data_IF_479152148991
#
_entry.id   IF_479152148991
#
_cell.length_a   1.000
_cell.length_b   1.000
_cell.length_c   1.000
_cell.angle_alpha   90.00
_cell.angle_beta   90.00
_cell.angle_gamma   90.00
#
_symmetry.space_group_name_H-M   'P 1'
#
loop_
_entity.id
_entity.type
_entity.pdbx_description
1 polymer ?
#
# COMPACT_ATOMS: atom_id res chain seq x y z
N UNK A 1 -7.07 -23.15 2.25
CA UNK A 1 -5.82 -23.59 2.14
C UNK A 1 -5.87 -24.14 0.67
N UNK A 2 -6.86 -23.96 -0.36
CA UNK A 2 -6.80 -24.26 -1.82
C UNK A 2 -5.81 -23.44 -2.91
N UNK A 3 -5.67 -22.56 -2.50
CA UNK A 3 -4.36 -21.19 -3.17
C UNK A 3 -3.01 -21.31 -2.83
N UNK A 4 -2.58 -22.14 -2.00
CA UNK A 4 -1.01 -21.55 -1.07
C UNK A 4 -0.65 -22.81 -2.19
N UNK A 5 0.52 -21.93 -2.94
CA UNK A 5 1.37 -22.53 -3.33
C UNK A 5 3.02 -22.63 -2.95
N UNK A 6 3.55 -23.73 -3.10
CA UNK A 6 4.80 -23.99 -2.44
C UNK A 6 5.72 -24.56 -3.28
N UNK A 7 6.71 -23.99 -4.13
CA UNK A 7 7.38 -24.21 -4.89
C UNK A 7 8.45 -25.50 -4.45
N UNK A 8 8.46 -26.69 -5.19
CA UNK A 8 9.26 -27.79 -5.60
C UNK A 8 10.46 -27.84 -4.73
N UNK A 9 10.80 -28.37 -3.87
CA UNK A 9 12.34 -28.54 -3.31
C UNK A 9 12.17 -27.32 -2.67
N UNK A 10 11.51 -26.14 -2.23
CA UNK A 10 11.63 -25.41 -1.12
C UNK A 10 11.84 -25.35 -0.05
N UNK A 11 13.10 -24.94 0.77
CA UNK A 11 12.97 -25.44 2.69
C UNK A 11 13.85 -23.81 2.41
N UNK A 12 12.58 -23.07 3.78
CA UNK A 12 13.27 -22.27 4.57
C UNK A 12 14.62 -21.97 4.82
N UNK A 13 15.04 -20.69 4.65
CA UNK A 13 16.78 -21.15 5.08
C UNK A 13 16.89 -20.63 5.97
N UNK A 14 16.25 -20.22 7.13
CA UNK A 14 16.13 -19.99 8.58
C UNK A 14 15.04 -20.58 9.24
N UNK A 15 15.17 -21.06 10.62
CA UNK A 15 14.01 -21.46 11.45
C UNK A 15 13.30 -20.80 11.88
N UNK A 16 11.68 -21.09 12.22
CA UNK A 16 11.03 -19.72 12.45
C UNK A 16 11.26 -19.05 13.92
N UNK A 17 12.49 -19.37 14.52
CA UNK A 17 12.87 -18.30 15.92
C UNK A 17 13.65 -17.27 15.12
N UNK A 18 14.66 -17.76 14.17
CA UNK A 18 16.02 -16.65 13.57
C UNK A 18 14.59 -16.24 11.96
N UNK A 19 13.59 -16.58 12.17
CA UNK A 19 12.67 -15.36 11.29
C UNK A 19 12.13 -14.65 11.61
N UNK A 20 11.71 -14.63 12.99
CA UNK A 20 10.48 -14.01 13.81
C UNK A 20 11.90 -12.72 14.32
N UNK A 21 13.26 -12.89 14.72
CA UNK A 21 14.63 -11.65 14.58
C UNK A 21 14.91 -11.46 13.53
N UNK A 22 14.61 -12.02 12.54
CA UNK A 22 15.07 -11.15 10.99
C UNK A 22 13.66 -10.24 10.72
N UNK A 23 12.74 -10.48 10.94
CA UNK A 23 11.24 -9.74 10.60
C UNK A 23 11.67 -8.44 11.43
N UNK A 24 12.04 -8.62 12.90
CA UNK A 24 12.08 -7.16 13.46
C UNK A 24 13.07 -6.70 13.46
N UNK A 25 14.25 -6.86 12.96
CA UNK A 25 15.33 -6.06 12.22
C UNK A 25 15.14 -5.25 10.90
N UNK A 26 14.32 -6.46 10.11
CA UNK A 26 14.04 -5.65 8.43
C UNK A 26 13.00 -4.55 9.16
N UNK A 27 11.86 -4.84 10.00
CA UNK A 27 11.18 -3.72 10.45
C UNK A 27 11.77 -2.32 11.37
N UNK A 28 12.88 -2.53 11.79
CA UNK A 28 13.17 -1.33 12.50
C UNK A 28 14.18 -0.39 11.56
N UNK A 29 15.09 -1.30 10.49
CA UNK A 29 15.56 -0.87 9.90
C UNK A 29 15.34 -0.08 8.71
N UNK A 30 13.87 -0.61 8.31
CA UNK A 30 13.28 -0.05 7.34
C UNK A 30 12.10 1.28 7.26
N UNK A 31 11.80 1.10 8.80
CA UNK A 31 11.21 2.30 9.29
C UNK A 31 11.64 3.44 9.37
N UNK A 32 12.92 3.60 10.12
CA UNK A 32 13.37 4.43 9.94
C UNK A 32 14.24 4.93 9.13
N UNK A 33 14.68 4.03 8.38
CA UNK A 33 14.98 4.77 6.71
C UNK A 33 14.07 5.43 6.07
N UNK A 34 13.01 4.71 6.05
CA UNK A 34 11.82 5.56 5.40
C UNK A 34 11.60 6.92 5.99
N UNK A 35 11.26 6.64 7.13
CA UNK A 35 11.09 8.02 8.28
C UNK A 35 12.54 8.95 7.77
N UNK A 36 13.14 9.02 8.03
CA UNK A 36 14.74 9.65 7.29
C UNK A 36 14.38 10.17 5.69
N UNK A 37 14.62 9.15 5.03
CA UNK A 37 14.38 9.29 3.72
C UNK A 37 12.96 10.52 3.26
N UNK A 38 11.82 10.44 4.24
CA UNK A 38 10.78 11.37 3.67
C UNK A 38 10.50 12.15 4.76
N UNK A 39 11.11 12.45 5.71
CA UNK A 39 10.96 13.89 6.86
C UNK A 39 9.58 13.15 7.69
N UNK A 40 9.37 12.14 8.16
CA UNK A 40 8.33 11.78 8.59
C UNK A 40 8.46 11.35 10.17
N UNK A 41 7.27 11.67 11.00
CA UNK A 41 6.98 11.69 12.43
C UNK A 41 6.14 10.20 12.66
N UNK A 42 6.70 9.23 13.53
CA UNK A 42 5.79 8.35 14.14
C UNK A 42 4.67 8.74 14.70
N UNK A 43 3.77 8.15 14.53
CA UNK A 43 2.14 8.52 15.44
C UNK A 43 1.13 7.14 15.55
N UNK A 44 0.92 7.36 16.40
CA UNK A 44 -0.15 5.93 16.79
C UNK A 44 -1.94 5.94 15.97
N UNK A 45 -2.31 5.51 15.45
CA UNK A 45 -3.24 5.29 14.62
C UNK A 45 -4.27 4.55 15.62
N UNK A 46 -5.43 4.60 15.08
CA UNK A 46 -6.79 4.04 15.22
C UNK A 46 -6.69 2.32 14.46
N UNK A 47 -7.42 1.52 15.29
CA UNK A 47 -7.39 0.27 14.99
C UNK A 47 -8.86 0.37 14.11
N UNK A 48 -9.95 1.05 14.44
CA UNK A 48 -11.24 1.65 14.10
C UNK A 48 -12.01 2.69 14.08
N UNK A 49 -12.87 2.94 13.35
CA UNK A 49 -13.38 3.77 13.36
C UNK A 49 -14.74 4.01 12.62
N UNK A 50 -15.72 5.17 13.49
CA UNK A 50 -17.11 5.37 13.35
C UNK A 50 -17.40 5.24 11.47
N UNK A 51 -18.25 4.53 11.30
CA UNK A 51 -18.62 4.41 9.53
C UNK A 51 -18.95 5.41 9.12
N UNK A 52 -20.10 6.56 10.05
CA UNK A 52 -20.09 7.71 9.44
C UNK A 52 -19.26 8.87 9.38
N UNK A 53 -17.78 8.69 9.80
CA UNK A 53 -16.67 9.68 9.49
C UNK A 53 -16.49 9.80 8.30
N UNK A 54 -16.35 8.62 7.57
CA UNK A 54 -16.08 8.54 6.00
C UNK A 54 -14.89 8.43 5.41
N UNK A 55 -13.88 7.73 7.08
CA UNK A 55 -12.60 7.56 7.15
C UNK A 55 -12.23 6.75 6.83
N UNK A 56 -12.88 5.01 7.16
CA UNK A 56 -12.54 3.91 6.42
C UNK A 56 -12.46 3.96 5.17
N UNK A 57 -12.06 2.85 4.51
CA UNK A 57 -11.11 2.28 3.32
C UNK A 57 -12.50 1.79 2.94
N UNK A 58 -13.24 1.77 1.62
CA UNK A 58 -14.59 1.08 0.86
C UNK A 58 -13.56 -0.53 -0.07
N UNK A 59 -12.34 0.32 -0.36
CA UNK A 59 -11.54 -0.81 -1.07
C UNK A 59 -12.43 -0.65 -2.88
N UNK A 60 -12.60 -1.72 -3.03
CA UNK A 60 -13.43 -1.76 -4.14
C UNK A 60 -14.80 -1.25 -4.38
N UNK A 61 -15.27 -1.10 -2.74
CA UNK A 61 -16.79 -1.04 -2.68
C UNK A 61 -18.00 -1.92 -2.77
N UNK A 62 -17.05 -3.44 -2.45
CA UNK A 62 -17.92 -4.50 -1.88
C UNK A 62 -17.74 -5.42 -0.82
N UNK A 63 -16.37 -4.63 -0.64
CA UNK A 63 -15.52 -5.77 0.57
C UNK A 63 -16.18 -4.86 1.87
N UNK A 64 -16.49 -5.76 2.62
CA UNK A 64 -17.38 -5.89 4.04
C UNK A 64 -16.26 -5.47 4.99
N UNK A 65 -16.18 -4.10 5.91
CA UNK A 65 -15.89 -4.24 7.35
C UNK A 65 -16.12 -5.44 7.87
N UNK A 66 -14.97 -5.39 9.12
CA UNK A 66 -15.44 -5.98 10.84
C UNK A 66 -16.29 -5.21 11.23
N UNK A 67 -17.42 -5.09 11.84
CA UNK A 67 -18.18 -4.02 12.78
C UNK A 67 -18.67 -4.73 14.01
N UNK A 68 -18.52 -3.85 15.00
CA UNK A 68 -18.72 -4.28 16.13
C UNK A 68 -19.27 -2.71 17.05
N UNK A 69 -20.38 -3.01 17.95
CA UNK A 69 -20.91 -2.26 18.78
C UNK A 69 -19.95 -1.31 20.21
N UNK A 70 -20.11 0.07 20.13
CA UNK A 70 -19.30 0.16 21.46
C UNK A 70 -20.11 0.39 22.75
N UNK A 71 -20.05 -0.60 23.47
CA UNK A 71 -21.38 -0.29 24.79
C UNK A 71 -21.43 0.48 25.61
N UNK A 72 -20.52 1.45 26.19
CA UNK A 72 -20.71 2.53 26.75
C UNK A 72 -20.94 3.57 25.95
N UNK A 73 -21.50 3.44 24.55
CA UNK A 73 -22.17 4.16 23.50
C UNK A 73 -23.31 4.06 23.38
N UNK A 74 -24.08 3.15 23.61
CA UNK A 74 -25.31 2.89 22.98
C UNK A 74 -25.08 1.64 22.04
N UNK A 75 -24.04 1.03 22.17
CA UNK A 75 -23.94 0.34 20.56
C UNK A 75 -23.53 0.99 19.72
N UNK A 76 -23.22 1.81 19.65
CA UNK A 76 -22.66 2.75 18.24
C UNK A 76 -21.76 1.96 17.96
N UNK A 77 -21.89 1.85 16.39
CA UNK A 77 -21.22 1.34 15.27
C UNK A 77 -19.86 1.59 15.42
N UNK A 78 -18.48 0.65 15.34
CA UNK A 78 -17.15 0.93 15.22
C UNK A 78 -16.84 -0.05 13.89
N UNK A 79 -16.09 0.23 13.06
CA UNK A 79 -15.45 -0.76 12.07
C UNK A 79 -13.86 -0.59 12.09
N UNK A 80 -13.43 -1.91 12.11
CA UNK A 80 -11.55 -2.10 12.53
C UNK A 80 -11.62 -2.07 10.41
N UNK A 81 -10.49 -0.81 10.58
CA UNK A 81 -9.91 -0.12 9.09
C UNK A 81 -9.75 -0.97 8.13
N UNK A 82 -9.78 -0.68 7.23
CA UNK A 82 -9.40 -1.93 5.65
C UNK A 82 -7.90 -1.43 5.60
N UNK A 83 -8.54 0.39 5.48
CA UNK A 83 -6.70 1.07 5.33
C UNK A 83 -6.76 2.26 6.42
N UNK A 84 -5.42 3.25 6.61
CA UNK A 84 -5.50 4.18 7.05
C UNK A 84 -5.44 5.77 5.96
N UNK A 85 -5.83 5.26 4.40
CA UNK A 85 -5.24 6.50 3.92
C UNK A 85 -5.92 7.89 4.06
N UNK A 86 -7.41 7.78 4.50
CA UNK A 86 -7.78 9.23 4.48
C UNK A 86 -8.02 9.62 6.04
N UNK A 87 -7.74 8.79 6.75
CA UNK A 87 -7.48 8.77 8.36
C UNK A 87 -6.00 9.66 8.49
N UNK A 88 -4.85 9.45 7.58
CA UNK A 88 -3.37 10.06 7.47
C UNK A 88 -3.78 11.46 7.35
N UNK A 89 -4.37 12.02 6.59
CA UNK A 89 -4.34 13.59 5.46
C UNK A 89 -5.46 13.46 7.07
N UNK A 90 -5.98 13.57 7.45
CA UNK A 90 -6.76 13.79 8.72
C UNK A 90 -6.11 14.60 9.92
N UNK A 91 -5.11 13.14 10.23
CA UNK A 91 -4.31 13.29 11.26
C UNK A 91 -3.30 14.52 10.94
N UNK A 92 -2.93 14.62 9.75
CA UNK A 92 -1.29 15.83 9.37
C UNK A 92 -2.70 17.35 9.92
N UNK A 93 -3.25 17.66 9.33
CA UNK A 93 -3.61 18.83 9.63
C UNK A 93 -4.27 18.72 10.78
N UNK A 94 -5.13 18.02 12.35
CA UNK A 94 -5.63 17.80 13.28
C UNK A 94 -3.85 17.91 14.47
N UNK A 95 -3.05 17.29 13.43
CA UNK A 95 -1.52 17.31 14.87
C UNK A 95 -0.56 18.51 14.45
N UNK A 96 -1.16 19.55 12.98
CA UNK A 96 -0.63 20.67 12.80
C UNK A 96 1.02 20.57 12.13
N UNK A 97 0.81 19.72 11.06
CA UNK A 97 1.94 19.44 10.28
C UNK A 97 2.21 20.21 9.03
N UNK A 98 3.56 20.70 8.83
CA UNK A 98 3.57 21.89 7.83
C UNK A 98 3.78 21.14 6.55
N UNK A 99 3.80 21.95 5.50
CA UNK A 99 4.71 21.90 4.00
C UNK A 99 5.99 21.13 4.27
N UNK A 100 6.05 19.83 3.61
CA UNK A 100 7.47 19.20 3.81
C UNK A 100 7.78 17.85 5.05
N UNK A 101 6.75 18.22 6.07
CA UNK A 101 6.46 17.39 7.11
C UNK A 101 5.01 16.46 6.87
N UNK A 102 5.68 15.27 7.52
CA UNK A 102 4.73 14.15 7.24
C UNK A 102 4.75 13.14 8.56
N UNK A 103 3.69 12.15 8.61
CA UNK A 103 3.86 10.84 9.61
C UNK A 103 4.14 9.39 9.01
N UNK A 104 4.01 8.78 10.04
CA UNK A 104 4.01 7.64 9.58
C UNK A 104 3.43 6.50 11.07
N UNK A 105 2.82 5.18 10.50
CA UNK A 105 2.46 4.48 11.64
C UNK A 105 2.01 3.01 11.30
N UNK A 106 2.26 2.20 12.57
CA UNK A 106 1.78 0.90 12.30
C UNK A 106 0.59 0.85 11.95
N UNK A 107 0.33 0.08 10.56
CA UNK A 107 -1.34 -0.14 10.95
C UNK A 107 -1.32 -1.71 10.78
N UNK A 108 -2.46 -1.81 11.51
CA UNK A 108 -3.07 -3.42 11.55
C UNK A 108 -4.75 -3.12 10.89
N UNK A 109 -4.67 -3.87 9.72
CA UNK A 109 -6.19 -3.98 9.36
C UNK A 109 -6.56 -5.65 9.04
N UNK A 110 -8.19 -5.50 8.92
CA UNK A 110 -8.54 -6.78 8.88
C UNK A 110 -9.78 -6.82 7.46
N UNK A 111 -9.24 -7.16 6.39
CA UNK A 111 -10.00 -7.65 5.21
C UNK A 111 -10.43 -8.97 5.00
N UNK A 112 -11.88 -9.37 5.64
CA UNK A 112 -12.41 -10.40 6.40
C UNK A 112 -12.84 -10.94 4.88
N UNK A 113 -13.26 -10.25 3.38
CA UNK A 113 -13.50 -11.07 2.60
C UNK A 113 -12.37 -10.92 1.47
N UNK A 114 -11.04 -11.19 2.19
CA UNK A 114 -9.95 -11.45 1.16
C UNK A 114 -9.84 -12.89 1.04
N UNK A 115 -9.39 -12.69 -0.30
CA UNK A 115 -8.92 -13.82 -1.09
C UNK A 115 -7.47 -14.55 -0.93
N UNK A 116 -7.81 -15.14 0.38
CA UNK A 116 -6.52 -15.83 0.97
C UNK A 116 -5.43 -16.14 0.21
N UNK A 117 -4.27 -16.26 0.04
CA UNK A 117 -3.42 -16.99 -0.68
C UNK A 117 -1.54 -16.95 -0.26
N UNK A 118 -0.39 -17.01 -1.27
CA UNK A 118 0.45 -16.83 -0.44
C UNK A 118 1.22 -15.09 -0.14
N UNK A 119 0.34 -14.40 -0.88
CA UNK A 119 0.70 -12.83 -0.50
C UNK A 119 -0.79 -12.25 0.14
N UNK A 120 -2.07 -12.38 -0.38
CA UNK A 120 -3.19 -12.06 0.49
C UNK A 120 -3.49 -12.62 1.39
N UNK A 121 -3.63 -11.94 3.07
CA UNK A 121 -4.08 -12.54 3.48
C UNK A 121 -5.55 -11.44 4.50
N UNK A 122 -6.38 -12.09 5.37
CA UNK A 122 -6.91 -11.63 6.23
C UNK A 122 -6.70 -10.12 7.02
N UNK A 123 -5.46 -10.48 7.88
CA UNK A 123 -4.74 -9.82 8.85
C UNK A 123 -3.95 -8.90 7.58
N UNK A 124 -3.37 -7.85 7.93
CA UNK A 124 -2.57 -6.53 6.93
C UNK A 124 -2.07 -5.43 8.22
N UNK A 125 -1.19 -5.77 7.94
CA UNK A 125 0.39 -5.08 8.12
C UNK A 125 0.89 -3.72 7.41
N UNK A 126 0.82 -2.43 7.43
CA UNK A 126 1.46 -1.80 6.74
C UNK A 126 1.88 -0.74 7.37
N UNK A 127 3.48 -0.18 7.25
CA UNK A 127 3.64 1.59 7.31
C UNK A 127 2.90 2.04 6.44
N UNK A 128 2.23 3.10 7.05
CA UNK A 128 1.33 3.76 6.34
C UNK A 128 2.20 5.34 6.26
N UNK A 129 2.04 6.18 5.44
CA UNK A 129 2.76 7.16 5.93
C UNK A 129 1.87 7.80 4.95
N UNK A 130 1.93 9.39 5.10
CA UNK A 130 1.46 10.55 4.74
C UNK A 130 2.39 12.12 4.99
N UNK A 131 2.64 12.92 3.83
CA UNK A 131 3.60 13.98 3.49
C UNK A 131 2.76 14.98 2.95
N UNK A 132 2.98 16.04 3.82
CA UNK A 132 1.89 17.47 3.24
C UNK A 132 3.10 18.26 2.05
N UNK A 133 2.25 17.97 1.32
CA UNK A 133 3.10 19.24 0.12
C UNK A 133 2.39 20.73 -0.43
N UNK A 134 2.60 21.19 -1.40
CA UNK A 134 2.23 22.14 -1.85
C UNK A 134 1.17 21.85 -2.92
N UNK A 135 0.39 22.93 -3.53
CA UNK A 135 -0.58 22.86 -4.77
C UNK A 135 0.36 22.27 -5.97
N UNK A 136 1.35 23.25 -5.76
CA UNK A 136 2.04 23.12 -7.15
C UNK A 136 2.54 21.75 -7.25
N UNK A 137 3.29 21.30 -6.31
CA UNK A 137 3.75 19.24 -6.09
C UNK A 137 2.82 18.72 -6.69
N UNK A 138 1.54 19.06 -6.76
CA UNK A 138 0.80 17.76 -7.69
C UNK A 138 0.89 17.38 -8.61
N UNK A 139 2.25 17.06 -8.99
CA UNK A 139 2.61 16.52 -10.71
C UNK A 139 3.40 15.11 -10.16
N UNK A 140 3.64 15.19 -11.71
CA UNK A 140 3.96 13.50 -11.89
C UNK A 140 5.62 13.58 -11.05
N UNK A 141 6.24 14.61 -11.83
CA UNK A 141 7.76 14.85 -11.30
C UNK A 141 8.25 14.45 -9.80
N UNK A 142 7.43 15.36 -8.73
CA UNK A 142 7.19 15.04 -6.98
C UNK A 142 6.82 13.24 -6.95
N UNK A 143 6.18 13.04 -7.71
CA UNK A 143 5.32 11.68 -7.06
C UNK A 143 6.40 10.26 -7.78
N UNK A 144 7.31 10.69 -8.69
CA UNK A 144 8.49 9.86 -9.22
C UNK A 144 9.63 10.19 -7.85
N UNK A 145 9.71 11.58 -7.68
CA UNK A 145 10.71 12.03 -7.00
C UNK A 145 10.58 11.10 -5.55
N UNK A 146 9.17 11.12 -5.17
CA UNK A 146 8.69 10.32 -4.03
C UNK A 146 8.85 8.83 -3.84
N UNK A 147 8.63 8.35 -5.18
CA UNK A 147 9.07 7.04 -5.41
C UNK A 147 10.73 6.71 -5.12
N UNK A 148 11.05 7.31 -5.87
CA UNK A 148 12.69 7.03 -5.61
C UNK A 148 12.93 7.00 -4.18
N UNK A 149 12.54 7.92 -3.70
CA UNK A 149 12.78 7.87 -2.15
C UNK A 149 12.18 6.52 -1.23
N UNK A 150 11.20 6.64 -1.15
CA UNK A 150 11.14 4.93 -0.87
C UNK A 150 11.77 4.34 -1.64
N UNK A 151 11.98 4.07 -2.67
CA UNK A 151 13.10 2.79 -3.55
C UNK A 151 14.16 2.57 -2.83
N UNK A 152 15.00 3.66 -2.08
CA UNK A 152 16.12 4.30 -1.99
C UNK A 152 16.16 3.21 -0.45
N UNK A 153 15.30 3.78 0.62
CA UNK A 153 14.89 2.92 1.96
C UNK A 153 14.75 1.28 1.14
N UNK A 154 14.04 0.97 0.40
CA UNK A 154 14.10 -0.75 0.11
C UNK A 154 15.32 -0.89 -0.23
N UNK A 155 15.99 -0.29 -1.00
CA UNK A 155 17.38 -0.59 -1.49
C UNK A 155 18.47 -0.93 -0.26
N UNK A 156 18.68 0.26 0.54
CA UNK A 156 19.25 0.31 1.49
C UNK A 156 18.93 -0.75 2.87
N UNK A 157 17.54 -0.93 2.91
CA UNK A 157 17.47 -2.66 4.01
C UNK A 157 17.98 -3.64 3.29
N UNK A 158 17.58 -3.89 2.23
CA UNK A 158 18.13 -4.61 1.33
C UNK A 158 19.62 -5.21 1.48
N UNK A 159 20.68 -4.07 1.23
CA UNK A 159 21.92 -3.89 1.59
C UNK A 159 22.41 -4.41 2.84
N UNK A 160 21.64 -3.76 4.15
CA UNK A 160 21.50 -3.99 5.64
C UNK A 160 21.17 -5.69 5.52
N UNK A 161 20.49 -6.09 5.12
CA UNK A 161 19.82 -7.74 5.71
C UNK A 161 20.80 -8.38 4.61
N UNK A 162 21.33 -8.46 3.59
CA UNK A 162 22.08 -9.22 2.74
C UNK A 162 23.34 -9.77 3.63
N UNK A 163 23.78 -8.20 4.34
CA UNK A 163 25.05 -8.08 4.99
C UNK A 163 24.85 -9.02 6.23
N UNK A 164 24.04 -8.99 6.51
CA UNK A 164 23.32 -10.24 7.94
C UNK A 164 23.40 -11.22 7.55
N UNK A 165 22.52 -11.65 6.66
CA UNK A 165 22.06 -13.24 6.29
C UNK A 165 22.90 -13.70 4.88
N UNK A 166 23.98 -14.37 4.76
CA UNK A 166 24.71 -14.30 3.68
C UNK A 166 24.03 -15.63 2.83
N UNK A 167 23.16 -15.94 2.72
CA UNK A 167 22.14 -16.63 2.25
C UNK A 167 21.49 -15.66 1.14
N UNK A 168 21.11 -14.50 1.49
CA UNK A 168 20.34 -12.90 0.48
C UNK A 168 21.01 -12.48 0.23
N UNK A 169 21.26 -12.77 -1.60
CA UNK A 169 21.34 -11.99 -2.32
C UNK A 169 20.46 -10.78 -3.26
N UNK A 170 21.32 -9.83 -3.11
CA UNK A 170 20.22 -8.88 -3.63
C UNK A 170 19.81 -8.77 -4.59
N UNK A 171 18.29 -8.64 -4.88
CA UNK A 171 17.82 -8.51 -6.19
C UNK A 171 17.29 -7.66 -6.76
N UNK A 172 16.83 -6.40 -6.16
CA UNK A 172 16.67 -4.88 -6.42
C UNK A 172 17.99 -4.08 -7.23
N UNK A 173 17.54 -4.07 -8.67
CA UNK A 173 18.02 -2.85 -9.46
C UNK A 173 18.68 -1.94 -9.13
N UNK A 174 19.31 -1.13 -9.31
CA UNK A 174 20.14 -0.25 -8.86
C UNK A 174 18.63 1.89 -9.01
N UNK A 175 18.23 1.36 -10.06
CA UNK A 175 16.65 2.15 -10.27
C UNK A 175 15.53 1.59 -10.62
N UNK A 176 14.63 1.92 -10.04
CA UNK A 176 13.18 1.25 -10.47
C UNK A 176 12.41 1.80 -11.91
N UNK A 177 11.87 1.39 -12.86
CA UNK A 177 11.56 1.52 -13.96
C UNK A 177 9.98 2.09 -13.91
N UNK A 178 9.80 3.16 -14.55
CA UNK A 178 8.74 3.82 -14.42
C UNK A 178 7.62 3.98 -15.91
N UNK A 179 6.92 3.41 -15.31
CA UNK A 179 5.75 3.40 -17.20
C UNK A 179 4.48 3.15 -16.19
N UNK A 180 3.25 4.15 -17.37
CA UNK A 180 2.04 4.30 -16.78
C UNK A 180 1.04 3.05 -17.13
N UNK A 181 0.22 2.73 -16.70
CA UNK A 181 -0.77 1.43 -16.60
C UNK A 181 -1.28 1.56 -18.22
N UNK A 182 -1.50 2.75 -19.18
CA UNK A 182 -1.65 2.67 -20.38
C UNK A 182 -0.39 2.16 -21.21
N UNK A 183 0.57 3.02 -21.31
CA UNK A 183 1.79 2.04 -21.61
C UNK A 183 1.92 0.46 -21.59
N UNK A 184 1.66 0.05 -20.17
CA UNK A 184 1.99 -1.14 -19.62
C UNK A 184 0.96 -2.00 -21.15
N UNK A 185 0.03 -1.89 -21.07
CA UNK A 185 -0.80 -2.14 -21.57
C UNK A 185 -0.78 -2.34 -23.58
N UNK A 186 -0.01 -1.30 -23.65
CA UNK A 186 0.35 -0.96 -25.11
C UNK A 186 1.62 -1.70 -25.20
N UNK A 187 2.16 -2.18 -24.63
CA UNK A 187 3.65 -3.01 -24.61
C UNK A 187 3.36 -4.58 -24.76
N UNK A 188 2.28 -4.98 -23.67
CA UNK A 188 2.02 -6.31 -24.05
C UNK A 188 0.44 -6.16 -24.44
N UNK A 189 -0.20 -5.93 -25.65
CA UNK A 189 -1.71 -6.20 -26.13
C UNK A 189 -2.14 -7.73 -26.11
N UNK A 190 -3.14 -7.91 -25.35
CA UNK A 190 -3.96 -9.08 -25.18
C UNK A 190 -3.42 -9.76 -23.59
N UNK A 191 -2.70 -9.01 -23.29
CA UNK A 191 -2.63 -9.74 -21.35
C UNK A 191 -3.21 -9.12 -20.27
N UNK A 192 -3.84 -9.60 -19.70
CA UNK A 192 -4.34 -9.10 -18.26
C UNK A 192 -3.43 -8.45 -17.30
N UNK A 193 -3.88 -7.31 -16.56
CA UNK A 193 -2.84 -6.20 -16.18
C UNK A 193 -2.03 -7.78 -15.53
N UNK A 194 -1.93 -8.62 -13.94
CA UNK A 194 -0.96 -9.36 -13.78
C UNK A 194 -0.38 -9.81 -14.65
N UNK A 195 -0.62 -10.76 -15.64
CA UNK A 195 0.56 -10.67 -16.74
C UNK A 195 1.73 -9.94 -17.24
N UNK A 196 0.96 -8.54 -17.47
CA UNK A 196 1.77 -7.41 -17.82
C UNK A 196 3.20 -7.23 -17.03
N UNK A 197 2.24 -6.85 -15.56
CA UNK A 197 3.53 -6.70 -14.21
C UNK A 197 4.15 -7.46 -14.23
N UNK A 198 3.76 -8.98 -14.61
CA UNK A 198 5.05 -10.28 -14.41
C UNK A 198 6.14 -10.43 -15.36
N UNK A 199 5.70 -10.33 -16.40
CA UNK A 199 6.59 -9.88 -17.91
C UNK A 199 7.34 -8.63 -17.67
N UNK A 200 6.97 -7.63 -17.37
CA UNK A 200 8.10 -6.34 -17.46
C UNK A 200 8.38 -6.09 -15.70
N UNK A 201 8.06 -6.81 -14.85
CA UNK A 201 8.95 -7.10 -13.56
C UNK A 201 9.64 -7.95 -13.29
N UNK A 202 9.74 -8.98 -14.36
CA UNK A 202 10.36 -10.29 -14.39
C UNK A 202 11.76 -9.46 -15.36
N UNK A 203 11.90 -8.74 -16.50
CA UNK A 203 12.45 -7.91 -17.40
C UNK A 203 13.16 -7.09 -16.58
N UNK A 204 12.48 -6.06 -15.65
CA UNK A 204 13.01 -4.75 -14.89
C UNK A 204 13.85 -5.21 -13.65
N UNK A 205 13.10 -6.24 -12.67
CA UNK A 205 13.38 -6.61 -11.97
C UNK A 205 12.46 -5.39 -10.53
N UNK A 206 12.31 -4.22 -11.01
CA UNK A 206 11.74 -3.42 -10.18
C UNK A 206 10.70 -2.26 -10.79
N UNK A 207 9.55 -2.07 -11.12
CA UNK A 207 8.58 -1.46 -11.68
C UNK A 207 7.95 -0.34 -10.87
N UNK A 208 7.40 0.91 -11.36
CA UNK A 208 6.56 1.86 -10.95
C UNK A 208 5.28 1.94 -11.87
N UNK A 209 4.01 1.05 -11.76
CA UNK A 209 2.92 1.08 -12.71
C UNK A 209 2.26 2.73 -12.49
N UNK A 210 1.95 3.65 -12.77
CA UNK A 210 1.37 4.65 -12.17
C UNK A 210 0.19 4.59 -13.30
N UNK A 211 -0.57 5.83 -12.90
CA UNK A 211 -1.86 5.94 -13.59
C UNK A 211 -3.01 4.68 -13.43
N UNK A 212 -3.42 4.20 -11.95
CA UNK A 212 -4.39 3.07 -12.00
C UNK A 212 -5.47 3.86 -11.37
N UNK A 213 -6.65 3.67 -12.43
CA UNK A 213 -8.00 3.41 -11.64
C UNK A 213 -8.60 4.17 -12.78
N UNK A 214 -7.72 4.58 -13.55
CA UNK A 214 -8.84 5.09 -15.06
C UNK A 214 -8.97 3.72 -15.89
N UNK A 215 -10.24 3.70 -16.82
CA UNK A 215 -10.42 2.90 -18.20
C UNK A 215 -9.40 3.15 -19.03
N UNK A 216 -8.72 2.47 -19.27
CA UNK A 216 -7.84 2.21 -20.18
C UNK A 216 -8.06 2.10 -21.95
N UNK A 217 -7.42 2.03 -22.85
CA UNK A 217 -7.37 2.40 -24.07
C UNK A 217 -8.62 0.92 -24.59
N UNK A 218 -8.80 -0.40 -23.79
CA UNK A 218 -8.90 -1.61 -24.30
C UNK A 218 -10.43 -1.39 -23.83
N UNK A 219 -11.12 -0.52 -22.95
CA UNK A 219 -12.08 -0.71 -22.18
C UNK A 219 -12.14 -0.79 -21.27
N UNK A 220 -11.24 -1.46 -20.43
CA UNK A 220 -11.22 -1.88 -19.26
C UNK A 220 -10.24 -1.38 -18.36
N UNK A 221 -10.35 -1.79 -17.15
CA UNK A 221 -9.20 -0.41 -15.92
C UNK A 221 -7.74 -1.83 -15.35
N UNK A 222 -7.13 -1.31 -15.78
CA UNK A 222 -5.92 -2.31 -15.08
C UNK A 222 -5.64 -2.97 -13.78
N UNK A 223 -6.49 -2.05 -12.55
CA UNK A 223 -6.63 -2.38 -11.24
C UNK A 223 -8.07 -1.15 -11.24
N UNK A 224 -8.63 -1.47 -9.83
CA UNK A 224 -9.26 -1.24 -8.71
C UNK A 224 -8.97 0.40 -8.25
N UNK A 225 -9.01 1.10 -7.43
CA UNK A 225 -8.75 2.24 -7.01
C UNK A 225 -10.01 2.84 -6.54
N UNK A 226 -10.15 2.69 -4.69
CA UNK A 226 -11.28 4.11 -4.35
C UNK A 226 -11.24 5.28 -5.13
N UNK A 227 -12.33 6.04 -5.05
CA UNK A 227 -12.01 7.09 -5.57
C UNK A 227 -11.92 8.52 -4.63
N UNK A 228 -11.50 7.92 -3.47
CA UNK A 228 -11.63 9.31 -2.50
C UNK A 228 -10.32 9.54 -1.47
N UNK A 229 -9.22 9.05 -2.22
CA UNK A 229 -7.99 9.33 -1.28
C UNK A 229 -6.98 9.46 -2.61
N UNK A 230 -6.49 8.38 -3.49
CA UNK A 230 -5.32 8.91 -4.36
C UNK A 230 -6.08 9.51 -5.86
N UNK A 231 -5.51 10.34 -6.35
CA UNK A 231 -5.66 11.08 -7.92
C UNK A 231 -5.24 9.85 -9.00
N UNK A 232 -6.18 9.49 -9.76
CA UNK A 232 -5.82 7.94 -10.90
C UNK A 232 -4.80 8.89 -11.92
N UNK A 233 -4.66 10.12 -11.71
CA UNK A 233 -3.59 10.99 -12.44
C UNK A 233 -2.07 10.58 -12.03
N UNK A 234 -2.05 10.68 -10.73
CA UNK A 234 -0.94 10.68 -9.96
C UNK A 234 -0.90 9.82 -8.54
N UNK A 235 -1.03 8.97 -8.88
CA UNK A 235 -1.02 7.41 -8.20
C UNK A 235 0.03 6.31 -9.08
N UNK A 236 0.10 5.41 -8.51
CA UNK A 236 0.88 3.98 -8.86
C UNK A 236 1.33 2.92 -7.58
N UNK A 237 1.78 1.97 -8.27
CA UNK A 237 2.37 0.65 -7.42
C UNK A 237 3.88 0.85 -7.66
N UNK A 238 4.76 0.30 -6.55
CA UNK A 238 5.96 -0.08 -6.57
C UNK A 238 5.80 -1.53 -6.67
N UNK A 239 6.32 -2.39 -7.55
CA UNK A 239 5.77 -3.93 -7.98
C UNK A 239 7.43 -4.01 -8.37
N UNK A 240 7.83 -5.08 -7.52
CA UNK A 240 9.17 -6.28 -7.90
C UNK A 240 8.82 -7.33 -8.40
N UNK A 241 9.77 -8.02 -9.13
CA UNK A 241 9.88 -9.48 -9.50
C UNK A 241 10.27 -10.39 -8.21
N UNK A 242 9.58 -11.13 -7.67
CA UNK A 242 9.90 -12.15 -7.01
C UNK A 242 10.14 -13.47 -7.28
N UNK A 243 11.25 -13.75 -7.15
CA UNK A 243 11.93 -15.31 -7.92
C UNK A 243 11.21 -16.50 -7.13
N UNK A 244 11.04 -16.27 -5.91
CA UNK A 244 10.84 -18.03 -5.08
C UNK A 244 9.32 -17.90 -5.36
N UNK A 245 8.33 -16.95 -5.88
CA UNK A 245 7.36 -17.89 -6.45
C UNK A 245 6.82 -17.50 -8.08
N UNK A 246 8.23 -16.73 -8.52
CA UNK A 246 8.04 -16.56 -10.27
C UNK A 246 6.75 -15.37 -10.31
N UNK A 247 6.76 -14.23 -9.40
CA UNK A 247 5.69 -13.45 -9.65
C UNK A 247 6.04 -12.14 -9.58
N UNK A 248 5.07 -11.45 -9.68
CA UNK A 248 4.97 -9.78 -9.93
C UNK A 248 4.34 -9.50 -8.43
N UNK A 249 5.22 -8.79 -7.32
CA UNK A 249 4.93 -8.64 -6.06
C UNK A 249 4.75 -7.03 -5.87
N UNK A 250 3.49 -7.17 -5.77
CA UNK A 250 3.34 -5.26 -5.44
C UNK A 250 3.97 -5.09 -4.11
N UNK A 251 4.99 -4.46 -3.19
CA UNK A 251 5.30 -3.71 -2.33
C UNK A 251 4.24 -2.76 -1.79
N UNK A 252 4.11 -1.42 -2.43
CA UNK A 252 3.25 -0.27 -1.75
C UNK A 252 2.13 0.15 -3.22
N UNK A 253 1.46 0.41 -2.34
CA UNK A 253 0.27 1.29 -3.16
C UNK A 253 0.71 2.87 -2.87
N UNK A 254 0.95 3.60 -3.79
CA UNK A 254 1.26 5.26 -2.88
C UNK A 254 0.44 5.91 -4.06
N UNK A 255 0.52 7.53 -3.70
CA UNK A 255 0.11 8.72 -4.77
C UNK A 255 -0.23 9.87 -3.80
N UNK A 256 -0.11 10.91 -5.17
CA UNK A 256 -0.56 12.75 -4.71
C UNK A 256 -1.77 12.12 -4.55
N UNK A 257 -2.43 12.73 -3.49
CA UNK A 257 -4.39 12.87 -3.01
C UNK A 257 -5.06 13.51 -4.09
N UNK A 258 -6.22 13.32 -3.76
CA UNK A 258 -7.45 13.88 -4.81
C UNK A 258 -7.36 15.38 -4.03
N UNK A 259 -7.31 16.59 -5.15
CA UNK A 259 -7.82 17.95 -4.59
C UNK A 259 -9.40 17.88 -4.86
N UNK A 260 -9.68 18.99 -4.76
CA UNK A 260 -11.55 18.86 -4.51
C UNK A 260 -12.03 18.61 -6.18
N UNK A 261 -11.24 19.16 -6.92
CA UNK A 261 -11.60 18.59 -8.59
C UNK A 261 -11.27 16.92 -8.70
N UNK A 262 -10.37 16.44 -8.25
CA UNK A 262 -10.23 15.60 -8.63
C UNK A 262 -11.11 14.49 -7.96
N UNK A 263 -11.20 14.78 -6.33
CA UNK A 263 -12.38 14.06 -5.70
C UNK A 263 -13.42 13.98 -6.14
N UNK A 264 -14.32 15.34 -6.59
CA UNK A 264 -15.78 15.45 -7.36
C UNK A 264 -15.28 14.96 -8.58
N UNK A 265 -14.41 14.69 -9.22
CA UNK A 265 -14.66 13.65 -11.07
C UNK A 265 -14.53 12.36 -10.63
N UNK A 266 -13.85 12.15 -9.65
CA UNK A 266 -13.56 10.31 -9.04
C UNK A 266 -14.77 10.08 -8.88
N UNK A 267 -15.27 10.61 -7.70
CA UNK A 267 -16.81 10.35 -7.14
C UNK A 267 -17.82 10.15 -8.06
N UNK A 268 -18.06 10.93 -8.98
CA UNK A 268 -18.98 11.17 -10.41
C UNK A 268 -18.57 9.98 -11.59
N UNK A 269 -17.17 9.53 -11.46
CA UNK A 269 -16.95 8.12 -12.48
C UNK A 269 -17.04 7.06 -11.74
N UNK A 270 -17.30 7.22 -10.74
CA UNK A 270 -17.51 5.44 -10.00
C UNK A 270 -18.83 5.62 -9.43
N UNK A 271 -19.77 6.73 -9.66
CA UNK A 271 -21.47 6.42 -9.04
C UNK A 271 -21.90 6.61 -7.08
N UNK A 272 -20.34 7.16 -6.85
CA UNK A 272 -20.38 7.26 -5.33
C UNK A 272 -20.44 8.75 -4.66
N UNK A 273 -21.12 9.76 -5.64
CA UNK A 273 -21.48 11.03 -5.37
C UNK A 273 -21.86 11.42 -4.12
N UNK A 274 -22.80 9.95 -3.40
CA UNK A 274 -23.20 10.64 -2.10
C UNK A 274 -22.54 10.88 -0.83
N UNK A 275 -20.58 9.47 -1.37
CA UNK A 275 -20.10 9.90 -0.27
C UNK A 275 -19.45 11.68 0.10
N UNK A 276 -19.67 12.75 -0.67
CA UNK A 276 -19.50 13.81 -0.78
C UNK A 276 -19.62 14.00 0.50
N UNK A 277 -20.94 14.26 1.07
CA UNK A 277 -21.83 14.45 2.18
C UNK A 277 -21.31 13.80 3.21
N UNK A 278 -20.15 12.68 3.39
CA UNK A 278 -19.54 12.46 4.70
C UNK A 278 -18.13 13.81 5.09
N UNK A 279 -17.82 13.49 6.33
CA UNK A 279 -17.46 14.39 6.95
C UNK A 279 -15.95 14.51 6.11
N UNK A 280 -15.35 13.56 6.33
CA UNK A 280 -13.95 13.69 5.43
C UNK A 280 -14.06 14.41 4.54
N UNK A 281 -14.95 13.57 2.97
CA UNK A 281 -15.14 14.27 1.89
C UNK A 281 -15.02 15.56 1.63
N UNK A 282 -16.28 16.31 2.59
CA UNK A 282 -17.18 17.44 2.56
C UNK A 282 -15.78 18.45 2.89
N UNK A 283 -14.91 17.95 4.19
CA UNK A 283 -13.75 18.72 4.42
C UNK A 283 -12.69 18.80 3.51
N UNK A 284 -12.33 17.84 2.88
CA UNK A 284 -11.67 17.81 1.19
C UNK A 284 -12.29 19.03 0.47
N UNK A 285 -13.62 18.78 0.10
CA UNK A 285 -13.90 19.36 -0.54
C UNK A 285 -14.26 21.06 -0.60
N UNK A 286 -14.07 21.46 1.18
CA UNK A 286 -14.34 22.55 1.28
C UNK A 286 -12.76 23.55 1.52
N UNK A 287 -11.72 22.52 1.18
CA UNK A 287 -10.30 23.02 1.19
C UNK A 287 -9.96 23.16 2.32
N UNK A 288 -10.03 21.98 3.18
CA UNK A 288 -10.37 22.40 4.90
C UNK A 288 -9.03 21.45 5.13
N UNK A 289 -8.32 20.18 4.02
CA UNK A 289 -7.29 19.69 4.50
C UNK A 289 -6.10 19.82 3.79
N UNK A 290 -4.99 19.56 4.22
CA UNK A 290 -3.13 19.90 3.49
C UNK A 290 -3.62 18.68 1.93
N UNK A 291 -3.30 19.88 1.08
CA UNK A 291 -2.44 18.84 -0.14
C UNK A 291 -1.16 17.89 0.68
N UNK A 292 -1.69 16.48 -0.08
CA UNK A 292 -1.05 15.39 0.25
C UNK A 292 -0.54 14.54 -0.97
N UNK A 293 1.00 13.62 -0.42
CA UNK A 293 1.23 12.27 -1.08
C UNK A 293 1.22 11.40 -0.04
N UNK A 294 0.91 10.43 -0.07
CA UNK A 294 1.02 8.87 0.71
C UNK A 294 0.93 7.67 0.15
N UNK A 295 0.96 7.23 0.84
CA UNK A 295 1.12 5.05 0.33
C UNK A 295 1.22 4.12 1.85
N UNK A 296 0.66 3.24 1.34
CA UNK A 296 0.73 2.18 2.51
C UNK A 296 1.69 1.09 1.49
N UNK A 297 2.84 0.51 2.50
CA UNK A 297 3.65 -0.19 2.46
C UNK A 297 3.96 -1.44 3.29
N UNK A 298 3.80 -2.80 2.46
CA UNK A 298 3.38 -3.85 3.13
C UNK A 298 4.69 -4.37 3.87
N UNK A 299 4.45 -4.77 5.18
CA UNK A 299 5.73 -5.39 6.21
C UNK A 299 5.61 -6.45 6.06
N UNK A 300 4.39 -7.41 5.90
CA UNK A 300 4.82 -9.01 6.02
C UNK A 300 5.35 -9.24 4.23
N UNK A 301 4.97 -8.24 3.28
CA UNK A 301 5.10 -8.54 1.92
C UNK A 301 6.67 -8.06 1.80
N UNK A 302 7.19 -7.17 2.43
CA UNK A 302 8.64 -6.96 2.42
C UNK A 302 9.49 -7.75 3.11
N UNK A 303 9.10 -8.46 4.51
CA UNK A 303 9.76 -9.30 5.10
C UNK A 303 9.84 -10.70 4.52
N UNK A 304 8.48 -11.12 3.72
CA UNK A 304 8.47 -12.09 2.51
C UNK A 304 9.58 -11.88 1.52
N UNK A 305 9.69 -11.11 0.77
CA UNK A 305 10.71 -10.72 0.08
C UNK A 305 12.29 -10.62 0.15
N UNK A 306 12.57 -10.13 1.35
CA UNK A 306 13.88 -10.37 1.35
C UNK A 306 14.47 -11.42 2.61
N UNK A 307 13.35 -11.88 3.03
CA UNK A 307 13.65 -13.79 3.83
C UNK A 307 13.45 -14.41 2.77
N UNK A 308 13.24 -14.81 1.72
CA UNK A 308 12.76 -15.79 0.36
C UNK A 308 11.69 -16.67 0.81
N UNK A 309 10.81 -15.89 1.85
CA UNK A 309 9.75 -17.13 2.07
C UNK A 309 8.75 -17.39 1.07
N UNK A 310 8.56 -18.62 0.97
CA UNK A 310 7.34 -18.62 -0.19
C UNK A 310 5.43 -18.15 0.49
N UNK A 311 5.53 -17.57 1.99
CA UNK A 311 4.52 -17.46 2.43
C UNK A 311 4.65 -15.97 2.73
N UNK A 312 4.16 -14.87 2.85
CA UNK A 312 3.68 -13.99 3.88
C UNK A 312 3.66 -14.06 4.98
N UNK A 313 2.96 -15.27 5.34
CA UNK A 313 2.90 -15.41 7.32
C UNK A 313 3.01 -16.57 7.50
N UNK A 314 4.50 -17.19 7.56
CA UNK A 314 4.92 -18.49 7.85
C UNK A 314 5.41 -17.71 9.03
N UNK A 315 4.68 -17.77 10.33
CA UNK A 315 5.40 -17.50 12.03
C UNK A 315 4.11 -17.55 12.06
N UNK A 316 2.33 -16.90 12.14
CA UNK A 316 1.35 -16.62 12.81
C UNK A 316 0.46 -17.55 11.94
N UNK A 317 0.33 -19.03 11.16
CA UNK A 317 -0.61 -19.74 11.45
C UNK A 317 -0.47 -20.62 12.99
N UNK A 318 -0.89 -20.23 13.94
CA UNK A 318 -1.97 -20.90 14.66
C UNK A 318 -2.62 -21.60 13.65
N UNK A 319 -2.65 -22.73 13.70
CA UNK A 319 -4.00 -23.27 13.15
C UNK A 319 -5.24 -22.69 14.25
N UNK A 320 -6.49 -21.92 13.66
CA UNK A 320 -7.37 -21.79 14.24
C UNK A 320 -7.66 -24.01 14.50
N UNK A 321 -7.83 -24.54 15.13
CA UNK A 321 -7.86 -25.72 15.76
C UNK A 321 -9.77 -25.37 15.58
N UNK A 322 -9.58 -26.26 14.41
CA UNK A 322 -11.20 -26.06 13.71
C UNK A 322 -11.66 -27.95 15.20
#
# INVERSE_FOLDING_TARGET
>A
MEHLTIPQGYVSPLTIRETEVAIKEIKDYFERSLAKSLHLTRVSAPLFVKPESGLNDNLNGVERPVSFGIKEQEDTPAEIVHSLAKWKRYALKHYGFHSGEGLYTDMSAIRRDEDTDNIHSIYVDQWDWEKVISKEERNMETLQYTVRKVYSALKETEDYISRRYNYIEPLLPDDIFFITSQELEDLYPGCDAKEREHRLAKEKGAIFVAQIGKVLASGEKHDGRAPDYDDWELNGDIIVYYPVLDIALELSSMGIRVDEEALAKQLKLSGCEDRAKLPFQKSLLNRELPYTIGGGIGQSRICMYYLRKAHSRRGTVLPLAG
#
